data_IF_041052341762
#
_entry.id   IF_041052341762
#
_cell.length_a   1.000
_cell.length_b   1.000
_cell.length_c   1.000
_cell.angle_alpha   90.00
_cell.angle_beta   90.00
_cell.angle_gamma   90.00
#
_symmetry.space_group_name_H-M   'P 1'
#
loop_
_entity.id
_entity.type
_entity.pdbx_description
1 polymer ?
#
# COMPACT_ATOMS: atom_id res chain seq x y z
N UNK A 1 -6.09 7.33 -17.91
CA UNK A 1 -5.81 8.78 -17.85
C UNK A 1 -6.20 9.13 -19.29
N UNK A 2 -6.52 10.40 -19.16
CA UNK A 2 -7.29 11.00 -20.06
C UNK A 2 -5.91 12.10 -21.92
N UNK A 3 -4.70 11.24 -20.79
CA UNK A 3 -3.42 11.36 -21.68
C UNK A 3 -3.38 12.80 -21.58
N UNK A 4 -3.45 13.74 -20.48
CA UNK A 4 -2.87 15.20 -20.36
C UNK A 4 -1.94 14.90 -19.17
N UNK A 5 -0.93 15.42 -19.18
CA UNK A 5 0.73 15.65 -18.68
C UNK A 5 0.08 16.58 -17.15
N UNK A 6 -0.43 16.28 -16.36
CA UNK A 6 -0.30 17.02 -14.76
C UNK A 6 1.00 17.24 -13.74
N UNK A 7 0.70 18.07 -13.01
CA UNK A 7 1.66 18.15 -11.89
C UNK A 7 1.07 17.44 -10.63
N UNK A 8 1.41 16.67 -9.57
CA UNK A 8 1.11 15.55 -8.83
C UNK A 8 2.07 15.81 -7.37
N UNK A 9 1.45 16.13 -6.39
CA UNK A 9 2.10 15.91 -5.34
C UNK A 9 1.96 14.49 -4.35
N UNK A 10 3.00 14.65 -3.83
CA UNK A 10 3.03 13.47 -2.50
C UNK A 10 3.80 13.78 -1.60
N UNK A 11 3.36 13.42 -0.72
CA UNK A 11 3.85 13.37 1.05
C UNK A 11 5.09 12.25 1.28
N UNK A 12 6.51 12.58 1.39
CA UNK A 12 7.56 11.88 1.55
C UNK A 12 8.02 11.67 2.79
N UNK A 13 7.82 10.76 3.98
CA UNK A 13 8.09 10.93 5.26
C UNK A 13 9.52 10.07 5.23
N UNK A 14 10.56 10.70 5.80
CA UNK A 14 11.88 9.95 5.61
C UNK A 14 12.37 9.73 7.19
N UNK A 15 12.52 8.37 7.34
CA UNK A 15 12.76 8.36 9.36
C UNK A 15 14.53 9.24 9.48
N UNK A 16 14.55 9.04 10.89
CA UNK A 16 14.76 10.20 12.06
C UNK A 16 16.30 9.58 11.65
N UNK A 17 17.19 10.58 10.52
CA UNK A 17 18.59 10.00 10.66
C UNK A 17 18.58 9.76 9.35
N UNK A 18 17.66 9.72 8.27
CA UNK A 18 17.71 9.80 6.99
C UNK A 18 19.00 10.20 6.26
N UNK A 19 20.09 8.97 5.87
CA UNK A 19 21.30 9.55 4.92
C UNK A 19 21.32 8.95 3.87
N UNK A 20 21.83 9.49 3.00
CA UNK A 20 22.33 9.02 1.48
C UNK A 20 23.25 7.78 1.23
N UNK A 21 23.65 7.60 2.10
CA UNK A 21 24.86 6.16 2.27
C UNK A 21 24.05 5.24 3.08
N UNK A 22 22.89 5.23 3.46
CA UNK A 22 21.96 4.19 3.72
C UNK A 22 21.21 4.01 2.37
N UNK A 23 20.00 2.50 2.43
CA UNK A 23 19.44 2.19 1.83
C UNK A 23 18.27 1.84 2.52
N UNK A 24 16.89 2.74 1.54
CA UNK A 24 15.30 2.14 2.73
C UNK A 24 14.46 1.49 1.83
N UNK A 25 13.98 0.25 2.50
CA UNK A 25 12.60 -0.08 1.79
C UNK A 25 11.64 1.04 1.40
N UNK A 26 10.79 1.09 0.64
CA UNK A 26 9.95 2.01 0.61
C UNK A 26 8.38 1.32 0.66
N UNK A 27 7.35 1.81 1.25
CA UNK A 27 5.84 1.78 1.64
C UNK A 27 5.09 3.00 1.06
N UNK A 28 4.32 2.56 0.27
CA UNK A 28 3.43 3.44 -0.48
C UNK A 28 1.90 3.65 -0.07
N UNK A 29 1.54 4.48 0.68
CA UNK A 29 0.42 4.49 1.56
C UNK A 29 -0.92 5.26 0.67
N UNK A 30 -1.83 4.64 0.54
CA UNK A 30 -2.84 5.16 -0.49
C UNK A 30 -3.97 5.65 0.44
N UNK A 31 -4.66 6.79 0.22
CA UNK A 31 -5.37 7.60 0.68
C UNK A 31 -7.08 6.59 0.18
N UNK A 32 -8.11 7.27 0.79
CA UNK A 32 -9.42 6.93 0.29
C UNK A 32 -10.00 7.91 -0.36
N UNK A 33 -11.34 7.05 -0.33
CA UNK A 33 -12.30 7.71 -1.85
C UNK A 33 -12.60 10.16 -1.85
N UNK A 34 -12.47 10.28 -0.52
CA UNK A 34 -12.88 11.62 -0.03
C UNK A 34 -11.38 12.70 0.47
N UNK A 35 -9.90 11.72 0.16
CA UNK A 35 -8.89 12.14 0.60
C UNK A 35 -7.77 12.68 -0.82
N UNK A 36 -7.01 13.04 -0.12
CA UNK A 36 -5.56 12.98 -1.23
C UNK A 36 -4.45 12.94 -0.53
N UNK A 37 -2.61 13.29 -0.96
CA UNK A 37 -1.96 13.16 -0.34
C UNK A 37 -1.98 13.53 0.84
N UNK A 38 -2.36 14.24 1.40
CA UNK A 38 -2.75 14.81 3.17
C UNK A 38 -3.49 13.42 4.15
N UNK A 39 -4.47 12.84 3.35
CA UNK A 39 -5.25 12.04 4.46
C UNK A 39 -4.45 11.22 5.91
N UNK A 40 -3.62 10.96 5.00
CA UNK A 40 -2.65 10.51 6.19
C UNK A 40 -2.08 11.30 7.17
N UNK A 41 -2.12 12.52 7.14
CA UNK A 41 -1.99 13.78 7.99
C UNK A 41 0.12 13.49 8.13
N UNK A 42 0.33 13.38 7.18
CA UNK A 42 2.42 13.12 7.02
C UNK A 42 3.02 14.01 7.74
N UNK A 43 2.20 15.32 7.34
CA UNK A 43 3.30 16.90 7.57
C UNK A 43 2.63 17.08 9.13
N UNK A 44 3.77 17.30 9.34
CA UNK A 44 3.96 18.24 10.67
C UNK A 44 3.96 17.34 12.26
N UNK A 45 4.80 17.71 13.40
CA UNK A 45 5.48 17.17 14.15
C UNK A 45 4.07 16.30 15.16
N UNK A 46 2.80 16.78 14.56
CA UNK A 46 1.46 15.98 15.60
C UNK A 46 1.15 14.44 14.76
N UNK A 47 1.38 14.54 13.62
CA UNK A 47 1.36 13.10 12.67
C UNK A 47 1.28 12.09 13.49
N UNK A 48 0.11 11.45 13.64
CA UNK A 48 0.09 10.13 13.92
C UNK A 48 0.80 8.81 13.43
N UNK A 49 0.85 9.04 11.88
CA UNK A 49 1.66 8.11 10.96
C UNK A 49 3.62 8.32 11.61
N UNK A 50 3.80 9.64 11.24
CA UNK A 50 5.13 10.21 11.59
C UNK A 50 5.44 9.71 13.05
N UNK A 51 4.77 9.97 13.90
CA UNK A 51 4.67 9.41 15.46
C UNK A 51 5.17 7.54 15.73
N UNK A 52 4.41 6.58 15.00
CA UNK A 52 4.44 5.33 15.05
C UNK A 52 5.45 5.27 13.90
N UNK A 53 5.68 5.41 13.36
CA UNK A 53 6.92 5.43 12.18
C UNK A 53 8.33 5.60 13.23
N UNK A 54 8.31 7.25 14.03
CA UNK A 54 9.60 7.26 14.76
C UNK A 54 9.80 6.53 15.99
N UNK A 55 8.77 5.94 16.96
CA UNK A 55 8.61 5.16 17.80
C UNK A 55 8.91 3.81 17.50
N UNK A 56 8.64 3.11 16.27
CA UNK A 56 8.80 1.81 15.61
C UNK A 56 10.30 2.24 15.88
N UNK A 57 10.84 2.58 14.73
CA UNK A 57 12.22 2.45 14.47
C UNK A 57 13.08 2.94 15.84
N UNK A 58 12.52 4.06 17.22
CA UNK A 58 13.21 4.11 18.02
C UNK A 58 13.64 2.71 18.82
N UNK A 59 12.66 2.19 19.59
CA UNK A 59 12.19 1.32 19.86
C UNK A 59 12.81 -0.60 19.14
N UNK A 60 13.55 0.29 18.08
CA UNK A 60 14.02 -1.32 17.47
C UNK A 60 12.65 -2.54 16.78
N UNK A 61 11.38 -2.09 17.01
CA UNK A 61 10.82 -2.80 16.57
C UNK A 61 10.58 -3.18 14.90
N UNK A 62 11.26 -1.79 14.60
CA UNK A 62 11.21 -1.78 12.49
C UNK A 62 12.10 -0.71 12.04
N UNK A 63 13.04 -1.48 11.35
CA UNK A 63 14.15 -0.95 10.12
C UNK A 63 13.46 0.03 9.81
N UNK A 64 14.21 1.34 10.00
CA UNK A 64 13.43 2.44 9.39
C UNK A 64 13.40 2.41 7.79
N UNK A 65 12.58 3.19 7.25
CA UNK A 65 11.76 2.90 5.43
C UNK A 65 11.21 3.86 5.43
N UNK A 66 11.10 4.61 4.49
CA UNK A 66 10.38 5.65 3.46
C UNK A 66 8.68 5.00 3.47
N UNK A 67 7.85 5.92 3.72
CA UNK A 67 6.69 6.21 3.77
C UNK A 67 6.30 6.89 2.54
N UNK A 68 5.60 7.14 1.53
CA UNK A 68 5.07 7.99 1.02
C UNK A 68 3.94 7.57 0.35
N UNK A 69 3.02 8.87 0.95
CA UNK A 69 1.78 9.04 0.47
C UNK A 69 1.45 10.31 -0.85
N UNK A 70 1.25 9.64 -2.03
CA UNK A 70 0.41 9.99 -3.12
C UNK A 70 -0.67 10.17 -3.62
N UNK A 71 -1.32 11.47 -4.18
CA UNK A 71 -2.65 10.99 -4.83
C UNK A 71 -2.88 9.93 -5.62
N UNK A 72 -3.58 9.21 -5.59
CA UNK A 72 -4.36 7.77 -5.94
C UNK A 72 -4.85 8.26 -7.17
N UNK A 73 -5.33 9.58 -7.53
CA UNK A 73 -6.47 9.45 -9.03
C UNK A 73 -5.07 9.80 -9.53
N UNK A 74 -5.86 9.00 -11.13
CA UNK A 74 -4.74 8.89 -12.25
C UNK A 74 -5.83 10.03 -13.41
N UNK A 75 -6.18 11.10 -13.09
CA UNK A 75 -6.42 12.34 -13.68
C UNK A 75 -6.56 12.95 -14.00
N UNK A 76 -6.06 14.42 -14.77
CA UNK A 76 -6.27 15.97 -14.74
C UNK A 76 -6.82 16.35 -13.62
N UNK A 77 -8.51 15.85 -13.42
CA UNK A 77 -8.75 16.20 -12.12
C UNK A 77 -8.76 15.07 -11.24
N UNK A 78 -7.64 15.34 -10.26
CA UNK A 78 -7.14 14.73 -8.98
C UNK A 78 -7.66 15.07 -8.01
N UNK A 79 -8.27 16.46 -7.92
CA UNK A 79 -8.53 16.20 -6.08
C UNK A 79 -10.40 16.41 -6.66
N UNK A 80 -10.70 16.03 -7.18
CA UNK A 80 -12.61 15.14 -7.54
C UNK A 80 -13.08 14.26 -6.49
N UNK A 81 -13.71 14.32 -5.41
CA UNK A 81 -14.37 13.52 -4.97
C UNK A 81 -14.79 12.19 -5.22
N UNK A 82 -15.72 12.79 -6.69
CA UNK A 82 -16.38 12.13 -7.17
C UNK A 82 -15.93 11.41 -8.06
N UNK A 83 -14.48 11.48 -8.87
CA UNK A 83 -13.68 10.81 -9.43
C UNK A 83 -13.50 9.17 -8.75
N UNK A 84 -14.53 8.48 -9.01
CA UNK A 84 -14.13 6.97 -8.54
C UNK A 84 -13.19 6.32 -9.68
N UNK A 85 -13.20 6.43 -10.83
CA UNK A 85 -12.71 5.76 -12.10
C UNK A 85 -11.16 5.90 -11.82
N UNK A 86 -10.84 6.79 -11.48
CA UNK A 86 -9.40 7.36 -11.86
C UNK A 86 -8.33 6.68 -10.51
N UNK A 87 -9.30 5.91 -9.27
CA UNK A 87 -8.46 5.18 -8.81
C UNK A 87 -8.22 3.80 -9.40
N UNK A 88 -8.53 3.40 -10.24
CA UNK A 88 -8.67 2.09 -10.90
C UNK A 88 -8.04 2.07 -11.85
N UNK A 89 -7.10 3.28 -12.38
CA UNK A 89 -6.09 3.06 -13.39
C UNK A 89 -4.53 3.48 -13.16
N UNK A 90 -4.30 3.81 -11.78
CA UNK A 90 -3.54 4.65 -11.14
C UNK A 90 -2.09 3.47 -10.89
N UNK A 91 -2.15 2.18 -11.23
CA UNK A 91 -1.30 1.49 -11.76
C UNK A 91 -0.31 1.51 -12.72
N UNK A 92 -0.93 2.74 -13.82
CA UNK A 92 0.30 2.96 -15.07
C UNK A 92 1.12 3.78 -14.10
N UNK A 93 0.72 4.80 -13.60
CA UNK A 93 0.75 6.12 -12.91
C UNK A 93 2.26 5.72 -11.78
N UNK A 94 2.01 4.50 -11.24
CA UNK A 94 2.42 4.33 -9.83
C UNK A 94 4.03 3.38 -10.79
N UNK A 95 3.89 2.52 -11.82
CA UNK A 95 5.25 2.14 -12.66
C UNK A 95 5.84 3.11 -13.40
N UNK A 96 5.34 4.40 -13.56
CA UNK A 96 5.96 4.19 -15.23
C UNK A 96 6.60 5.93 -14.11
N UNK A 97 5.59 6.47 -13.47
CA UNK A 97 5.72 7.88 -12.92
C UNK A 97 6.85 7.88 -11.85
N UNK A 98 5.21 7.37 -10.31
CA UNK A 98 5.70 7.61 -9.02
C UNK A 98 7.20 6.80 -8.73
N UNK A 99 6.57 5.49 -8.77
CA UNK A 99 7.93 4.40 -8.51
C UNK A 99 9.17 5.14 -8.87
N UNK A 100 9.65 5.44 -10.23
CA UNK A 100 10.74 6.05 -10.49
C UNK A 100 11.50 7.22 -10.06
N UNK A 101 10.79 7.96 -9.58
CA UNK A 101 10.69 9.40 -9.16
C UNK A 101 11.21 9.01 -8.04
N UNK A 102 10.23 8.49 -6.84
CA UNK A 102 10.76 8.26 -5.42
C UNK A 102 12.33 7.34 -5.37
N UNK A 103 12.56 6.56 -6.38
CA UNK A 103 13.71 5.88 -6.58
C UNK A 103 14.80 6.78 -7.41
N UNK A 104 14.92 7.34 -7.60
CA UNK A 104 15.35 8.53 -8.40
C UNK A 104 16.30 9.81 -7.23
N UNK A 105 14.96 9.35 -6.68
CA UNK A 105 15.00 11.21 -5.69
C UNK A 105 15.77 10.74 -4.40
N UNK A 106 15.71 9.52 -4.13
CA UNK A 106 16.08 9.16 -2.41
C UNK A 106 16.54 7.98 -2.64
N UNK A 107 17.20 7.38 -1.85
CA UNK A 107 18.19 6.69 -1.13
C UNK A 107 17.17 5.06 -0.91
N UNK A 108 17.30 4.44 -1.58
CA UNK A 108 16.54 3.03 -1.62
C UNK A 108 17.22 2.00 -2.11
N UNK A 109 16.91 0.59 -2.19
CA UNK A 109 17.65 -0.69 -2.72
C UNK A 109 17.49 -0.69 -4.23
N UNK A 110 16.79 -0.14 -5.19
CA UNK A 110 16.71 0.72 -6.31
C UNK A 110 18.05 1.25 -6.62
N UNK A 111 19.03 0.50 -7.90
CA UNK A 111 19.94 0.97 -8.75
C UNK A 111 19.33 1.89 -9.71
N UNK A 112 18.56 3.60 -9.32
CA UNK A 112 17.91 3.74 -10.82
C UNK A 112 18.92 4.65 -11.41
N UNK A 113 18.93 4.68 -12.79
CA UNK A 113 19.70 5.23 -13.43
C UNK A 113 19.05 5.89 -14.93
N UNK A 114 19.18 7.01 -15.99
CA UNK A 114 18.90 7.24 -16.67
C UNK A 114 18.17 6.45 -17.51
N UNK A 115 18.73 5.28 -17.91
CA UNK A 115 17.78 4.24 -18.84
C UNK A 115 16.63 3.51 -17.92
N UNK A 116 16.59 3.72 -16.77
CA UNK A 116 16.17 2.73 -15.89
C UNK A 116 16.52 1.76 -15.38
N UNK A 117 15.92 0.21 -14.26
CA UNK A 117 16.31 -0.87 -13.93
C UNK A 117 15.28 -1.77 -14.14
N UNK A 118 15.28 -3.00 -13.83
CA UNK A 118 14.25 -3.76 -13.42
C UNK A 118 13.90 -3.73 -12.07
N UNK A 119 12.40 -3.17 -12.31
CA UNK A 119 11.91 -3.40 -11.14
C UNK A 119 11.49 -4.54 -10.11
N UNK A 120 11.62 -5.60 -10.89
CA UNK A 120 11.18 -6.83 -10.27
C UNK A 120 12.32 -7.19 -9.49
N UNK A 121 13.84 -6.79 -9.36
CA UNK A 121 14.49 -6.93 -8.94
C UNK A 121 14.59 -6.72 -8.00
N UNK A 122 14.10 -5.26 -7.40
CA UNK A 122 13.61 -4.94 -5.54
C UNK A 122 12.40 -5.22 -5.34
N UNK A 123 11.60 -5.62 -5.52
CA UNK A 123 10.24 -5.76 -5.38
C UNK A 123 10.47 -6.17 -3.88
N UNK A 124 11.06 -6.77 -3.18
CA UNK A 124 10.70 -7.31 -1.69
C UNK A 124 11.20 -5.87 -1.07
N UNK A 125 11.79 -4.80 -1.66
CA UNK A 125 12.01 -3.78 -0.56
C UNK A 125 11.01 -2.75 -0.91
N UNK A 126 9.75 -3.09 -1.69
CA UNK A 126 8.38 -1.95 -1.84
C UNK A 126 7.59 -3.18 -1.20
N UNK A 127 6.67 -1.75 -0.63
CA UNK A 127 4.96 -2.49 0.00
C UNK A 127 4.07 -1.47 -0.42
N UNK A 128 3.46 -1.92 -0.75
CA UNK A 128 2.00 -1.18 -1.04
C UNK A 128 0.63 -1.33 0.34
N UNK A 129 0.05 -0.19 0.57
CA UNK A 129 -1.07 -0.29 1.77
C UNK A 129 -2.00 0.81 1.62
N UNK A 130 -3.32 0.80 2.17
CA UNK A 130 -3.86 1.92 1.92
C UNK A 130 -5.58 1.77 2.63
N UNK A 131 -5.91 2.56 3.25
CA UNK A 131 -7.52 2.60 3.24
C UNK A 131 -8.65 2.78 2.54
N UNK A 132 -9.68 2.19 2.68
CA UNK A 132 -11.18 2.30 1.64
C UNK A 132 -10.60 2.21 0.27
N UNK A 133 -10.77 2.89 -0.35
CA UNK A 133 -10.67 2.89 -1.75
C UNK A 133 -9.10 2.89 -1.80
N UNK A 134 -8.06 3.10 -1.52
CA UNK A 134 -6.70 2.76 -1.26
C UNK A 134 -6.68 1.91 -0.73
N UNK A 135 -7.51 0.79 -0.02
CA UNK A 135 -7.36 -0.98 0.10
C UNK A 135 -7.81 -1.73 -0.94
N UNK A 136 -8.99 -0.73 -1.93
CA UNK A 136 -8.82 -1.79 -2.98
C UNK A 136 -7.87 -1.41 -4.13
N UNK A 137 -7.16 -0.01 -4.12
CA UNK A 137 -5.94 -0.07 -4.89
C UNK A 137 -4.89 -1.17 -4.41
N UNK A 138 -5.16 -1.31 -3.04
CA UNK A 138 -3.70 -2.31 -3.01
C UNK A 138 -4.44 -3.52 -3.27
N UNK A 139 -5.43 -3.86 -3.05
CA UNK A 139 -5.95 -5.19 -3.71
C UNK A 139 -5.74 -5.07 -5.71
N UNK A 140 -6.48 -4.19 -5.81
CA UNK A 140 -6.65 -4.71 -7.53
C UNK A 140 -5.40 -4.26 -8.13
N UNK A 141 -4.83 -3.51 -7.59
CA UNK A 141 -3.53 -2.65 -8.22
C UNK A 141 -2.80 -3.71 -7.91
N UNK A 142 -2.24 -3.22 -6.49
CA UNK A 142 -0.63 -3.47 -5.70
C UNK A 142 -0.65 -4.95 -6.31
N UNK A 143 -1.68 -5.92 -5.34
CA UNK A 143 -1.49 -7.64 -5.31
C UNK A 143 -2.13 -8.18 -6.69
N UNK A 144 -2.78 -7.54 -7.65
CA UNK A 144 -3.94 -7.90 -8.59
C UNK A 144 -3.09 -8.03 -10.13
N UNK A 145 -2.39 -6.18 -10.24
CA UNK A 145 -1.66 -6.27 -11.42
C UNK A 145 -0.37 -6.10 -11.47
N UNK A 146 0.46 -5.78 -9.79
CA UNK A 146 1.81 -5.02 -9.97
C UNK A 146 2.76 -5.99 -8.49
N UNK A 147 2.36 -7.08 -8.37
CA UNK A 147 3.12 -8.41 -8.00
C UNK A 147 4.80 -8.43 -8.83
N UNK A 148 4.89 -7.73 -9.67
CA UNK A 148 6.20 -7.38 -10.05
C UNK A 148 7.38 -6.00 -9.42
N UNK A 149 6.32 -5.63 -8.96
CA UNK A 149 6.63 -4.04 -8.60
C UNK A 149 7.06 -4.58 -6.79
N UNK A 150 5.92 -4.99 -6.13
CA UNK A 150 5.60 -5.20 -4.47
C UNK A 150 5.70 -6.75 -4.28
N UNK A 151 6.33 -7.11 -2.76
CA UNK A 151 5.94 -7.89 -2.41
C UNK A 151 5.39 -7.71 -0.74
N UNK A 152 4.56 -6.90 -0.16
CA UNK A 152 4.01 -6.58 0.49
C UNK A 152 2.79 -6.19 0.73
N UNK A 153 1.49 -6.62 1.03
CA UNK A 153 0.36 -5.51 0.65
C UNK A 153 -0.18 -5.37 2.20
N UNK A 154 -1.04 -4.28 2.39
CA UNK A 154 -1.88 -4.12 3.69
C UNK A 154 -3.44 -3.33 3.21
N UNK A 155 -4.45 -3.81 3.48
CA UNK A 155 -5.77 -3.51 3.06
C UNK A 155 -6.35 -3.21 4.45
N UNK A 156 -6.66 -1.53 4.39
CA UNK A 156 -7.45 -1.40 5.57
C UNK A 156 -8.96 -0.96 5.29
N UNK A 157 -9.81 -2.23 5.65
CA UNK A 157 -11.45 -1.81 5.64
C UNK A 157 -11.07 -1.27 4.21
N UNK A 158 -10.67 -2.27 3.14
CA UNK A 158 -10.96 -2.17 1.95
C UNK A 158 -12.40 -1.56 0.46
N UNK A 159 -12.27 -1.04 0.31
CA UNK A 159 -13.65 -0.17 -0.84
C UNK A 159 -14.29 -1.81 -1.13
N UNK A 160 -15.49 -1.98 -1.20
CA UNK A 160 -16.61 -2.54 -1.48
C UNK A 160 -15.90 -3.45 -3.37
N UNK A 161 -15.76 -2.11 -3.66
CA UNK A 161 -15.21 -2.72 -5.32
C UNK A 161 -14.00 -3.25 -5.77
N UNK A 162 -13.33 -3.91 -4.13
CA UNK A 162 -12.04 -4.78 -4.23
C UNK A 162 -12.44 -6.36 -5.11
N UNK A 163 -11.66 -6.86 -5.41
CA UNK A 163 -11.63 -8.30 -6.49
C UNK A 163 -12.16 -9.25 -5.13
N UNK A 164 -12.88 -9.86 -5.51
CA UNK A 164 -13.39 -10.89 -4.64
C UNK A 164 -12.39 -11.94 -4.69
N UNK A 165 -12.10 -12.67 -3.37
CA UNK A 165 -11.44 -14.24 -3.38
C UNK A 165 -10.63 -14.64 -4.87
N UNK A 166 -12.33 -14.83 -5.43
CA UNK A 166 -12.33 -15.63 -6.95
C UNK A 166 -11.32 -14.40 -8.06
N UNK A 167 -11.73 -13.58 -8.11
CA UNK A 167 -11.06 -13.06 -9.17
C UNK A 167 -10.09 -12.45 -8.78
N UNK A 168 -9.28 -12.52 -7.45
CA UNK A 168 -8.03 -12.62 -7.07
C UNK A 168 -7.25 -13.80 -7.16
N UNK A 169 -7.87 -15.10 -6.86
CA UNK A 169 -7.08 -16.29 -7.36
C UNK A 169 -7.07 -16.91 -8.86
N UNK A 170 -8.03 -16.07 -9.74
CA UNK A 170 -8.12 -16.26 -10.83
C UNK A 170 -7.19 -15.38 -12.09
N UNK A 171 -6.79 -13.95 -11.20
CA UNK A 171 -5.64 -13.18 -11.63
C UNK A 171 -4.36 -14.02 -11.40
N UNK A 172 -4.43 -14.01 -10.23
CA UNK A 172 -3.38 -14.36 -9.52
C UNK A 172 -2.51 -16.16 -10.21
N UNK A 173 -3.53 -16.88 -11.11
CA UNK A 173 -3.07 -18.27 -11.16
C UNK A 173 -1.77 -18.23 -12.31
N UNK A 174 -1.38 -17.34 -13.06
CA UNK A 174 -0.07 -17.62 -13.34
C UNK A 174 0.87 -16.78 -13.01
N UNK A 175 0.93 -16.30 -11.52
CA UNK A 175 1.57 -14.92 -11.34
C UNK A 175 2.99 -15.96 -10.87
N UNK A 176 4.33 -15.67 -11.25
CA UNK A 176 5.34 -16.20 -11.22
C UNK A 176 6.18 -15.06 -9.46
N UNK A 177 5.57 -14.50 -9.50
CA UNK A 177 6.56 -13.66 -7.87
C UNK A 177 5.56 -14.08 -7.26
N UNK A 178 6.63 -14.25 -5.97
CA UNK A 178 6.28 -14.96 -4.27
C UNK A 178 5.53 -13.54 -3.49
N UNK A 179 4.66 -13.78 -2.64
CA UNK A 179 3.67 -12.85 -2.07
C UNK A 179 4.30 -13.10 -0.58
N UNK A 180 5.12 -12.32 -0.52
CA UNK A 180 5.98 -12.25 1.33
C UNK A 180 4.87 -12.19 2.15
N UNK A 181 3.94 -11.08 1.85
CA UNK A 181 2.73 -10.77 2.86
C UNK A 181 1.30 -10.30 2.84
N UNK A 182 0.40 -10.65 2.51
CA UNK A 182 -0.47 -10.03 2.30
C UNK A 182 -1.60 -9.55 4.07
N UNK A 183 -1.85 -8.37 4.49
CA UNK A 183 -2.38 -8.01 5.82
C UNK A 183 -3.72 -7.35 5.50
N UNK A 184 -4.60 -7.99 5.90
CA UNK A 184 -5.87 -7.04 5.76
C UNK A 184 -6.48 -7.21 7.01
N UNK A 185 -7.43 -5.80 7.34
CA UNK A 185 -7.73 -5.77 8.78
C UNK A 185 -9.52 -4.80 8.04
N UNK A 186 -10.45 -4.99 8.96
CA UNK A 186 -11.47 -4.13 9.00
C UNK A 186 -12.78 -4.08 10.25
N UNK A 187 -12.88 -3.18 10.68
CA UNK A 187 -13.71 -2.90 11.73
C UNK A 187 -15.37 -3.81 11.56
N UNK A 188 -15.36 -4.38 12.72
CA UNK A 188 -16.95 -5.38 12.57
C UNK A 188 -18.10 -4.50 12.36
N UNK A 189 -17.79 -3.25 13.24
CA UNK A 189 -18.75 -2.13 12.59
C UNK A 189 -18.89 -1.01 11.89
N UNK A 190 -17.60 -1.35 10.63
CA UNK A 190 -17.66 -0.87 9.35
C UNK A 190 -18.88 -1.50 8.26
N UNK A 191 -20.06 -0.68 8.39
CA UNK A 191 -21.17 -0.78 7.62
C UNK A 191 -20.95 -0.13 5.99
N UNK A 192 -19.28 0.03 5.40
CA UNK A 192 -19.34 0.70 4.30
C UNK A 192 -18.45 -0.86 3.77
N UNK A 193 -17.42 -1.51 4.42
CA UNK A 193 -16.33 -2.22 3.98
C UNK A 193 -16.39 -3.63 4.55
N UNK A 194 -17.04 -3.85 5.95
CA UNK A 194 -16.57 -4.98 6.36
C UNK A 194 -17.38 -6.66 5.68
N UNK A 195 -18.30 -6.02 4.90
CA UNK A 195 -19.28 -7.32 4.73
C UNK A 195 -18.70 -7.90 3.70
N UNK A 196 -17.97 -7.07 2.39
CA UNK A 196 -17.11 -7.52 1.06
C UNK A 196 -15.72 -7.81 1.89
N UNK A 197 -15.26 -6.67 2.29
CA UNK A 197 -14.38 -7.50 2.99
C UNK A 197 -13.67 -8.80 3.51
N UNK A 198 -14.58 -8.99 4.67
CA UNK A 198 -14.39 -9.76 5.45
C UNK A 198 -14.20 -11.46 4.72
N UNK A 199 -15.75 -11.74 3.74
CA UNK A 199 -16.27 -12.24 2.53
C UNK A 199 -14.99 -12.87 1.99
N UNK A 200 -14.25 -11.68 1.16
CA UNK A 200 -13.01 -12.27 0.59
C UNK A 200 -11.67 -12.48 1.01
N UNK A 201 -11.58 -11.72 2.07
CA UNK A 201 -10.11 -12.30 2.78
C UNK A 201 -10.87 -13.50 3.59
N UNK A 202 -11.75 -14.24 3.65
CA UNK A 202 -11.83 -15.46 4.63
C UNK A 202 -11.52 -16.71 3.70
N UNK A 203 -12.44 -16.21 2.76
CA UNK A 203 -12.24 -17.40 1.85
C UNK A 203 -10.78 -17.41 0.39
N UNK A 204 -10.44 -16.13 0.75
CA UNK A 204 -8.88 -16.25 0.06
C UNK A 204 -8.21 -17.56 -0.12
N UNK A 205 -7.53 -17.95 1.37
CA UNK A 205 -6.86 -19.07 1.12
C UNK A 205 -7.13 -20.65 1.13
N UNK A 206 -8.57 -20.36 0.74
CA UNK A 206 -9.53 -21.68 0.30
C UNK A 206 -9.16 -21.57 -1.41
N UNK A 207 -9.05 -20.71 -2.08
CA UNK A 207 -9.18 -20.50 -3.32
C UNK A 207 -8.06 -20.10 -3.98
N UNK A 208 -6.94 -19.60 -3.25
CA UNK A 208 -5.76 -19.33 -4.08
C UNK A 208 -4.58 -19.58 -3.24
N UNK A 209 -3.97 -20.92 -3.57
CA UNK A 209 -2.62 -21.56 -2.92
C UNK A 209 -1.64 -20.60 -2.18
N UNK A 210 -1.50 -19.04 -3.03
CA UNK A 210 -0.62 -18.56 -2.93
C UNK A 210 -0.48 -17.73 -1.55
N UNK A 211 -1.41 -17.93 -1.01
CA UNK A 211 -2.09 -18.06 0.48
C UNK A 211 -2.14 -18.61 1.73
N UNK A 212 -1.22 -18.58 2.72
CA UNK A 212 -1.37 -19.59 3.72
C UNK A 212 -1.21 -18.72 4.84
N UNK A 213 -2.62 -19.06 5.76
CA UNK A 213 -2.61 -18.17 7.25
C UNK A 213 -1.65 -18.63 8.11
N UNK A 214 -1.06 -19.40 7.72
CA UNK A 214 0.30 -19.53 8.93
C UNK A 214 1.58 -19.27 8.52
N UNK A 215 1.32 -18.47 7.12
CA UNK A 215 2.60 -17.86 6.55
C UNK A 215 2.91 -16.37 6.30
N UNK A 216 2.15 -16.08 5.22
CA UNK A 216 2.18 -14.72 4.29
C UNK A 216 0.92 -14.34 4.25
N UNK A 217 -0.11 -14.83 5.13
CA UNK A 217 -1.64 -13.91 4.78
C UNK A 217 -1.93 -14.31 6.06
N UNK A 218 -2.71 -12.58 6.68
CA UNK A 218 -3.78 -12.42 7.90
C UNK A 218 -4.60 -11.51 7.64
N UNK A 219 -6.10 -12.01 8.17
CA UNK A 219 -7.23 -11.26 8.33
C UNK A 219 -7.52 -10.93 9.62
N UNK A 220 -7.62 -10.02 10.06
CA UNK A 220 -8.08 -9.26 11.49
C UNK A 220 -9.26 -8.57 11.22
N UNK A 221 -10.02 -8.50 12.30
CA UNK A 221 -11.17 -8.17 12.84
C UNK A 221 -10.84 -7.75 14.11
N UNK A 222 -11.23 -6.71 14.05
CA UNK A 222 -11.32 -5.61 15.51
C UNK A 222 -12.86 -4.79 15.52
N UNK A 223 -12.86 -4.48 16.92
CA UNK A 223 -14.23 -3.51 17.18
C UNK A 223 -14.05 -2.23 16.66
N UNK A 224 -14.90 -1.84 15.47
CA UNK A 224 -14.69 -0.39 15.19
C UNK A 224 -15.25 0.11 14.10
N UNK A 225 -15.56 0.90 13.02
CA UNK A 225 -16.32 1.85 12.03
C UNK A 225 -15.09 1.81 11.40
N UNK A 226 -15.99 2.20 9.73
CA UNK A 226 -14.87 3.18 9.27
C UNK A 226 -14.30 4.20 9.01
N UNK A 227 -13.26 4.53 9.74
CA UNK A 227 -12.17 5.66 10.59
C UNK A 227 -10.96 5.04 10.38
N UNK A 228 -10.27 6.04 11.06
CA UNK A 228 -9.00 6.01 11.65
C UNK A 228 -8.86 5.21 12.83
N UNK A 229 -8.88 5.01 13.65
CA UNK A 229 -9.57 4.29 14.87
C UNK A 229 -8.53 2.76 14.09
N UNK A 230 -9.50 2.26 13.17
CA UNK A 230 -8.82 1.33 12.38
C UNK A 230 -8.03 1.24 11.49
N UNK A 231 -7.59 2.52 10.74
CA UNK A 231 -6.72 2.43 9.59
C UNK A 231 -5.70 2.68 10.40
N UNK A 232 -5.65 3.51 11.45
CA UNK A 232 -3.98 3.51 12.32
C UNK A 232 -3.54 2.21 12.79
N UNK A 233 -4.80 1.38 13.35
CA UNK A 233 -4.34 0.10 14.03
C UNK A 233 -3.38 -0.86 12.68
N UNK A 234 -4.32 -1.17 11.71
CA UNK A 234 -3.91 -1.30 10.14
C UNK A 234 -2.47 -0.85 9.72
N UNK A 235 -2.57 0.41 9.87
CA UNK A 235 -0.83 0.64 9.59
C UNK A 235 0.36 0.06 10.63
N UNK A 236 -0.46 0.33 11.83
CA UNK A 236 0.97 0.39 12.73
C UNK A 236 0.92 -0.86 12.73
N UNK A 237 0.44 -1.92 13.08
CA UNK A 237 0.28 -3.64 12.31
C UNK A 237 0.87 -4.06 11.27
N UNK A 238 0.49 -3.53 10.34
CA UNK A 238 1.10 -3.84 8.92
C UNK A 238 2.84 -3.47 8.42
N UNK A 239 3.27 -2.03 9.18
CA UNK A 239 4.58 -1.39 9.64
C UNK A 239 5.44 -2.64 10.54
N UNK A 240 4.89 -3.38 11.28
CA UNK A 240 5.76 -4.32 11.64
C UNK A 240 6.07 -5.51 11.37
N UNK A 241 5.36 -5.69 9.91
CA UNK A 241 4.56 -6.93 9.02
C UNK A 241 5.94 -6.58 8.16
N UNK A 242 5.73 -5.66 7.21
CA UNK A 242 6.47 -5.40 6.20
C UNK A 242 8.08 -5.35 6.38
N UNK A 243 8.48 -5.98 5.25
CA UNK A 243 10.11 -5.89 5.02
C UNK A 243 10.87 -7.49 5.93
N UNK A 244 10.00 -7.69 6.90
CA UNK A 244 10.50 -8.61 8.14
C UNK A 244 10.79 -9.98 7.37
N UNK A 245 9.94 -10.73 6.50
CA UNK A 245 10.38 -11.74 5.63
C UNK A 245 11.40 -12.64 5.25
N UNK A 246 12.56 -11.68 5.00
CA UNK A 246 13.86 -12.07 4.14
C UNK A 246 15.12 -11.63 5.26
N UNK A 247 14.76 -12.17 6.40
CA UNK A 247 15.36 -12.58 7.62
C UNK A 247 15.70 -14.10 8.11
#
# INVERSE_FOLDING_TARGET
GDGEEIEKSANVYLPYGYSEEKRYNVLYLMHGIGGDENEWEMTGNSSKVKCMMDNLAYYGDIEPFIVVTPNGRSSSNCTASEDYNSFYVFGKELRNDLIPYIEKNYSTYADYDENGYDMSSTREHRAMAGLSMGGMQTINIGLDECTDLFGYFGAFSAAPTSNTAQQTADILKDNQYEIYYFYNICGTEDNIAYQSASAAAKSLPDVCEQFDPAKNFMWQEVKGAHNFNVWYLGFYNFAQIAFKMNR
#
